data_IF_098496637001
#
_entry.id   IF_098496637001
#
_cell.length_a   1.000
_cell.length_b   1.000
_cell.length_c   1.000
_cell.angle_alpha   90.00
_cell.angle_beta   90.00
_cell.angle_gamma   90.00
#
_symmetry.space_group_name_H-M   'P 1'
#
loop_
_entity.id
_entity.type
_entity.pdbx_description
1 polymer ?
#
# COMPACT_ATOMS: atom_id res chain seq x y z
N UNK A 1 13.89 -3.98 14.45
CA UNK A 1 12.15 -4.18 14.43
C UNK A 1 12.47 -5.79 13.36
N UNK A 2 11.09 -5.88 14.09
CA UNK A 2 10.68 -7.80 13.18
C UNK A 2 9.60 -7.26 12.28
N UNK A 3 9.41 -8.18 11.56
CA UNK A 3 9.13 -7.83 10.15
C UNK A 3 8.36 -8.99 9.55
N UNK A 4 7.24 -9.07 9.93
CA UNK A 4 6.10 -10.27 9.09
C UNK A 4 5.42 -9.44 7.87
N UNK A 5 6.11 -11.60 7.02
CA UNK A 5 5.00 -11.00 5.43
C UNK A 5 4.18 -12.01 5.05
N UNK A 6 3.16 -11.83 4.49
CA UNK A 6 2.30 -12.71 4.07
C UNK A 6 1.58 -12.49 2.45
N UNK A 7 1.32 -13.09 1.93
CA UNK A 7 0.83 -12.94 0.54
C UNK A 7 -0.92 -13.74 0.86
N UNK A 8 -1.80 -13.39 0.21
CA UNK A 8 -3.31 -13.72 -0.29
C UNK A 8 -3.85 -13.51 -1.65
N UNK A 9 -3.90 -14.87 -1.76
CA UNK A 9 -4.92 -15.13 -2.98
C UNK A 9 -6.11 -15.46 -3.59
N UNK A 10 -6.91 -15.12 -1.97
CA UNK A 10 -7.71 -15.42 -1.93
C UNK A 10 -8.37 -14.89 0.04
N UNK A 11 -10.01 -14.42 -0.27
CA UNK A 11 -10.19 -13.83 0.89
C UNK A 11 -9.88 -15.03 1.98
N UNK A 12 -10.14 -15.74 1.89
CA UNK A 12 -10.06 -16.97 2.75
C UNK A 12 -8.70 -17.12 3.41
N UNK A 13 -7.75 -17.29 2.59
CA UNK A 13 -6.42 -16.98 2.89
C UNK A 13 -6.07 -15.83 3.87
N UNK A 14 -6.09 -14.74 3.27
CA UNK A 14 -6.24 -13.58 4.30
C UNK A 14 -6.89 -13.82 5.07
N UNK A 15 -8.11 -14.15 5.76
CA UNK A 15 -8.84 -14.52 7.27
C UNK A 15 -7.49 -15.59 7.75
N UNK A 16 -7.11 -16.36 7.15
CA UNK A 16 -6.37 -17.72 7.86
C UNK A 16 -4.90 -16.77 8.17
N UNK A 17 -4.64 -15.76 7.78
CA UNK A 17 -2.80 -15.60 7.90
C UNK A 17 -3.50 -14.18 8.59
N UNK A 18 -4.64 -13.49 8.72
CA UNK A 18 -4.39 -11.97 9.56
C UNK A 18 -5.05 -12.39 11.18
N UNK A 19 -5.95 -14.01 11.08
CA UNK A 19 -6.39 -14.54 12.13
C UNK A 19 -5.80 -16.50 12.68
N UNK A 20 -4.88 -16.65 12.29
CA UNK A 20 -4.49 -17.87 12.65
C UNK A 20 -3.02 -18.05 12.83
N UNK A 21 -2.12 -17.09 13.12
CA UNK A 21 -0.58 -16.58 13.24
C UNK A 21 0.23 -17.58 12.39
N UNK A 22 -0.37 -17.89 11.19
CA UNK A 22 -0.12 -18.23 9.79
C UNK A 22 1.15 -17.73 9.85
N UNK A 23 2.09 -16.76 9.77
CA UNK A 23 2.99 -15.75 9.27
C UNK A 23 4.04 -16.38 9.18
N UNK A 24 4.66 -15.17 8.40
CA UNK A 24 5.71 -15.93 7.26
C UNK A 24 6.54 -15.35 8.58
N UNK A 25 7.98 -16.32 8.46
CA UNK A 25 9.27 -15.92 9.39
C UNK A 25 9.88 -14.78 9.64
N UNK A 26 10.04 -13.71 10.28
CA UNK A 26 10.90 -12.22 10.49
C UNK A 26 12.19 -12.46 9.38
N UNK A 27 12.34 -13.82 8.65
CA UNK A 27 13.38 -13.18 7.61
C UNK A 27 12.63 -13.48 6.04
N UNK A 28 11.18 -13.46 6.19
CA UNK A 28 10.39 -13.57 5.03
C UNK A 28 10.50 -15.01 4.21
N UNK A 29 11.03 -15.76 4.77
CA UNK A 29 10.73 -17.34 4.76
C UNK A 29 9.47 -17.74 5.01
N UNK A 30 8.12 -17.90 4.11
CA UNK A 30 7.01 -19.11 5.24
C UNK A 30 7.29 -19.73 5.97
N UNK A 31 6.56 -19.60 7.17
CA UNK A 31 6.71 -20.69 8.25
C UNK A 31 6.17 -21.50 7.53
N UNK A 32 6.24 -22.63 7.19
CA UNK A 32 5.54 -24.04 6.88
C UNK A 32 4.87 -24.28 8.00
N UNK A 33 3.46 -23.99 8.59
CA UNK A 33 2.41 -24.70 9.05
C UNK A 33 1.72 -25.50 8.51
N UNK A 34 2.29 -26.46 8.17
CA UNK A 34 1.40 -27.70 7.40
C UNK A 34 1.03 -28.12 8.36
N UNK A 35 -0.40 -27.76 8.80
CA UNK A 35 -0.95 -28.95 9.50
C UNK A 35 -0.42 -30.20 9.10
N UNK A 36 0.10 -31.16 9.44
CA UNK A 36 0.17 -32.84 9.33
C UNK A 36 -1.23 -32.95 8.97
N UNK A 37 -1.78 -33.42 7.49
CA UNK A 37 -2.92 -33.95 7.64
C UNK A 37 -2.62 -35.58 7.94
N UNK A 38 -3.15 -35.61 9.44
CA UNK A 38 -3.63 -37.04 10.29
C UNK A 38 -3.93 -36.56 11.72
N UNK A 39 -5.09 -36.07 11.51
CA UNK A 39 -6.02 -36.56 12.66
C UNK A 39 -7.33 -36.67 12.70
N UNK A 40 -8.40 -36.81 11.95
CA UNK A 40 -9.92 -36.60 12.30
C UNK A 40 -10.17 -36.97 13.57
N UNK A 41 -10.20 -36.23 14.86
CA UNK A 41 -10.97 -36.85 15.40
C UNK A 41 -11.81 -35.27 15.54
N UNK A 42 -13.14 -35.79 15.71
CA UNK A 42 -14.26 -35.33 16.16
C UNK A 42 -14.26 -34.72 17.83
N UNK A 43 -13.77 -33.40 17.87
CA UNK A 43 -13.34 -33.05 19.16
C UNK A 43 -13.76 -31.74 19.54
N UNK A 44 -15.08 -31.10 19.84
CA UNK A 44 -15.64 -29.85 20.17
C UNK A 44 -15.15 -28.35 19.83
N UNK A 45 -16.25 -27.74 19.13
CA UNK A 45 -16.13 -26.15 19.10
C UNK A 45 -16.32 -25.69 20.48
N UNK A 46 -14.67 -25.96 20.87
CA UNK A 46 -14.27 -24.74 22.03
C UNK A 46 -12.65 -24.65 22.10
N UNK A 47 -12.35 -23.23 22.17
CA UNK A 47 -11.47 -22.68 22.09
C UNK A 47 -10.34 -22.88 20.83
N UNK A 48 -10.42 -21.70 20.08
CA UNK A 48 -9.32 -21.03 18.98
C UNK A 48 -8.54 -20.75 19.66
N UNK A 49 -7.08 -21.47 19.75
CA UNK A 49 -6.51 -20.66 20.64
C UNK A 49 -5.83 -19.78 19.83
N UNK A 50 -5.90 -18.78 21.31
CA UNK A 50 -5.76 -17.15 20.88
C UNK A 50 -4.13 -17.39 20.95
N UNK A 51 -3.73 -17.66 19.56
CA UNK A 51 -2.29 -17.51 19.24
C UNK A 51 -1.76 -16.15 19.84
N UNK A 52 -0.75 -16.56 20.93
CA UNK A 52 -0.47 -15.15 20.97
C UNK A 52 0.96 -14.91 20.03
N UNK A 53 0.56 -14.24 19.53
CA UNK A 53 0.82 -13.16 18.06
C UNK A 53 0.94 -12.00 18.68
N UNK A 54 2.11 -11.78 18.94
CA UNK A 54 2.74 -10.56 19.62
C UNK A 54 1.58 -9.16 19.05
N UNK A 55 1.87 -8.19 19.47
CA UNK A 55 0.85 -6.76 19.24
C UNK A 55 2.01 -6.45 17.70
N UNK A 56 0.77 -5.79 16.89
CA UNK A 56 1.75 -5.06 15.60
C UNK A 56 1.85 -4.10 15.42
N UNK A 57 3.00 -3.15 15.63
CA UNK A 57 2.59 -1.52 15.82
C UNK A 57 2.30 -1.02 14.13
N UNK A 58 2.63 -1.53 13.22
CA UNK A 58 2.30 -0.84 12.22
C UNK A 58 2.07 -1.95 10.78
N UNK A 59 1.21 -1.73 9.69
CA UNK A 59 1.06 -2.53 8.62
C UNK A 59 1.34 -2.12 7.68
N UNK A 60 1.89 -2.55 6.23
CA UNK A 60 2.06 -1.97 5.06
C UNK A 60 1.42 -2.82 4.28
N UNK A 61 -0.16 -2.29 3.42
CA UNK A 61 -0.75 -3.28 2.86
C UNK A 61 -0.81 -2.98 1.57
N UNK A 62 -0.50 -3.66 0.01
CA UNK A 62 -0.53 -3.81 -0.97
C UNK A 62 -1.84 -4.58 -1.47
N UNK A 63 -2.29 -3.80 -1.62
CA UNK A 63 -4.18 -4.27 -1.82
C UNK A 63 -4.77 -3.67 -2.50
N UNK A 64 -6.08 -3.74 -3.29
CA UNK A 64 -7.11 -2.71 -3.84
C UNK A 64 -7.82 -2.36 -2.58
N UNK A 65 -8.80 -1.46 -3.03
CA UNK A 65 -9.89 -0.52 -2.01
C UNK A 65 -10.37 -1.80 -1.44
N UNK A 66 -11.49 -2.72 -2.15
CA UNK A 66 -12.09 -3.38 -1.23
C UNK A 66 -11.56 -4.43 -0.45
N UNK A 67 -9.92 -4.78 -0.90
CA UNK A 67 -9.28 -5.60 0.03
C UNK A 67 -9.24 -5.06 1.29
N UNK A 68 -8.48 -3.60 1.28
CA UNK A 68 -8.09 -3.28 2.25
C UNK A 68 -9.19 -2.76 3.11
N UNK A 69 -10.61 -2.44 2.42
CA UNK A 69 -11.92 -2.49 3.53
C UNK A 69 -12.02 -3.90 4.22
N UNK A 70 -11.77 -4.47 3.90
CA UNK A 70 -11.98 -5.97 4.45
C UNK A 70 -11.15 -6.62 5.35
N UNK A 71 -9.44 -6.27 5.55
CA UNK A 71 -8.22 -6.03 6.16
C UNK A 71 -7.98 -5.29 7.43
N UNK A 72 -8.76 -4.62 7.58
CA UNK A 72 -8.84 -3.07 8.51
C UNK A 72 -9.23 -3.62 9.37
N UNK A 73 -10.34 -3.65 9.11
CA UNK A 73 -10.84 -4.67 10.85
C UNK A 73 -10.98 -5.75 11.50
N UNK A 74 -10.19 -6.81 10.60
CA UNK A 74 -9.64 -7.73 10.92
C UNK A 74 -8.20 -7.30 11.56
N UNK A 75 -7.32 -6.62 11.35
CA UNK A 75 -6.12 -6.30 12.06
C UNK A 75 -6.57 -5.40 13.47
N UNK A 76 -7.58 -4.54 13.31
CA UNK A 76 -8.24 -3.91 14.37
C UNK A 76 -8.11 -4.78 15.57
N UNK A 77 -9.41 -5.99 14.72
CA UNK A 77 -9.36 -7.39 16.09
C UNK A 77 -8.40 -8.35 16.52
N UNK A 78 -7.54 -8.30 15.64
CA UNK A 78 -6.32 -8.61 16.26
C UNK A 78 -5.35 -8.28 17.38
N UNK A 79 -5.34 -7.31 17.16
CA UNK A 79 -4.54 -6.51 18.05
C UNK A 79 -5.64 -5.76 19.50
N UNK A 80 -6.75 -6.09 19.30
CA UNK A 80 -7.70 -5.57 20.44
C UNK A 80 -8.13 -4.12 20.55
N UNK A 81 -8.58 -3.66 21.62
CA UNK A 81 -9.39 -2.44 21.70
C UNK A 81 -8.16 -1.15 21.95
N UNK A 82 -6.93 -1.87 22.41
CA UNK A 82 -6.25 -0.60 23.43
C UNK A 82 -4.96 -0.38 22.43
N UNK A 83 -4.45 -1.05 20.94
CA UNK A 83 -3.16 -1.15 20.56
C UNK A 83 -3.58 -0.15 18.91
N UNK A 84 -3.64 1.06 18.75
CA UNK A 84 -4.14 1.85 17.05
C UNK A 84 -2.36 1.00 16.58
N UNK A 85 -2.83 0.12 15.69
CA UNK A 85 -1.93 -0.38 14.31
C UNK A 85 -1.95 1.35 13.24
N UNK A 86 -0.74 1.47 12.86
CA UNK A 86 -0.27 2.50 11.97
C UNK A 86 -0.47 1.75 10.53
N UNK A 87 -1.71 2.21 9.83
CA UNK A 87 -1.71 1.32 8.76
C UNK A 87 -1.02 1.95 7.71
N UNK A 88 -0.16 1.36 6.28
CA UNK A 88 0.47 2.02 5.47
C UNK A 88 0.14 1.50 4.02
N UNK A 89 -0.25 2.32 2.71
CA UNK A 89 -0.65 1.07 1.78
C UNK A 89 0.05 1.95 0.89
N UNK A 90 -0.02 0.83 -1.17
CA UNK A 90 0.63 1.80 -1.74
C UNK A 90 -0.55 2.40 -2.34
N UNK A 91 -0.65 3.36 -3.83
CA UNK A 91 -1.05 3.74 -4.63
C UNK A 91 -2.32 2.75 -5.01
N UNK A 92 -1.94 1.65 -5.05
CA UNK A 92 -2.81 0.62 -5.65
C UNK A 92 -4.54 0.65 -5.06
N UNK A 93 -4.34 1.03 -3.67
CA UNK A 93 -5.42 1.60 -2.31
C UNK A 93 -6.05 2.85 -3.09
N UNK A 94 -5.83 3.11 -4.08
CA UNK A 94 -6.61 4.71 -4.30
C UNK A 94 -7.12 4.69 -5.62
N UNK A 95 -7.93 3.81 -6.34
CA UNK A 95 -8.23 3.87 -7.72
C UNK A 95 -9.36 5.14 -8.78
N UNK A 96 -9.76 5.88 -7.50
CA UNK A 96 -10.66 7.18 -7.39
C UNK A 96 -12.08 6.67 -7.65
N UNK A 97 -12.11 5.68 -6.98
CA UNK A 97 -13.71 5.40 -6.42
C UNK A 97 -14.26 5.54 -5.10
N UNK A 98 -13.16 6.24 -4.12
CA UNK A 98 -13.42 6.22 -3.17
C UNK A 98 -14.82 6.97 -2.60
N UNK A 99 -16.12 6.58 -2.50
CA UNK A 99 -16.96 7.46 -2.01
C UNK A 99 -17.28 8.38 -0.14
N UNK A 100 -18.10 8.34 0.43
CA UNK A 100 -17.65 9.27 1.47
C UNK A 100 -17.50 8.55 2.56
N UNK A 101 -18.26 7.56 2.24
CA UNK A 101 -18.22 6.50 3.57
C UNK A 101 -16.95 5.47 3.19
N UNK A 102 -16.22 5.07 2.34
CA UNK A 102 -15.40 4.36 2.12
C UNK A 102 -14.04 5.52 2.96
N UNK A 103 -14.29 6.93 2.24
CA UNK A 103 -12.97 7.45 3.41
C UNK A 103 -12.98 7.86 4.68
N UNK A 104 -14.39 7.18 5.23
CA UNK A 104 -14.83 7.28 6.71
C UNK A 104 -14.15 6.52 7.45
N UNK A 105 -14.28 5.01 6.88
CA UNK A 105 -13.59 3.50 6.66
C UNK A 105 -12.36 3.50 6.93
N UNK A 106 -11.85 4.37 5.89
CA UNK A 106 -10.03 4.46 6.16
C UNK A 106 -9.66 5.39 6.73
N UNK A 107 -10.19 5.80 7.84
CA UNK A 107 -9.87 6.74 8.99
C UNK A 107 -8.22 6.30 9.20
N UNK A 108 -7.11 7.62 9.28
CA UNK A 108 -5.77 7.02 9.76
C UNK A 108 -5.22 5.84 8.82
N UNK A 109 -5.57 5.52 7.85
CA UNK A 109 -4.46 5.12 6.48
C UNK A 109 -3.74 5.64 5.92
N UNK A 110 -2.73 5.60 5.72
CA UNK A 110 -1.94 6.41 5.02
C UNK A 110 -1.42 5.55 3.64
N UNK A 111 -1.28 6.49 2.66
CA UNK A 111 -1.07 5.57 1.10
C UNK A 111 0.10 6.67 0.73
N UNK A 112 1.40 6.15 -0.19
CA UNK A 112 1.94 6.56 -1.01
C UNK A 112 0.93 6.74 -3.06
N UNK A 113 1.29 8.26 -2.83
CA UNK A 113 0.44 8.36 -4.49
C UNK A 113 2.01 9.20 -5.29
N UNK A 114 1.50 9.37 -6.14
CA UNK A 114 2.36 10.22 -7.43
C UNK A 114 1.95 11.75 -7.37
N UNK A 115 2.66 13.01 -7.21
CA UNK A 115 2.43 14.26 -6.90
C UNK A 115 1.12 14.64 -7.84
N UNK A 116 1.26 14.35 -8.96
CA UNK A 116 0.47 14.64 -9.81
C UNK A 116 -0.89 14.53 -9.25
N UNK A 117 -1.28 13.10 -9.11
CA UNK A 117 -2.63 12.42 -8.26
C UNK A 117 -2.91 13.16 -6.81
N UNK A 118 -1.54 13.45 -6.27
CA UNK A 118 -1.85 14.22 -4.64
C UNK A 118 -1.83 15.53 -4.46
N UNK A 119 -1.98 16.55 -6.20
CA UNK A 119 -2.68 17.70 -6.23
C UNK A 119 -1.09 19.00 -6.70
N UNK A 120 -0.08 18.35 -6.95
CA UNK A 120 1.04 18.91 -7.26
C UNK A 120 0.79 19.59 -8.57
N UNK A 121 -0.25 19.44 -9.83
CA UNK A 121 -0.11 19.66 -10.86
C UNK A 121 -1.63 19.39 -11.24
N UNK A 122 -2.74 20.46 -10.95
CA UNK A 122 -4.33 20.29 -11.28
C UNK A 122 -4.44 20.38 -12.63
N UNK A 123 -3.44 20.82 -13.45
CA UNK A 123 -3.88 21.09 -14.90
C UNK A 123 -3.54 19.68 -15.44
N UNK A 124 -2.34 19.01 -15.12
CA UNK A 124 -2.18 18.05 -15.97
C UNK A 124 -2.86 17.11 -15.39
N UNK A 125 -3.05 16.74 -14.18
CA UNK A 125 -4.25 15.84 -13.11
C UNK A 125 -5.52 15.84 -14.11
N UNK A 126 -6.80 16.81 -14.27
CA UNK A 126 -7.36 17.48 -15.39
C UNK A 126 -7.17 16.64 -16.37
N UNK A 127 -6.29 17.27 -16.96
CA UNK A 127 -5.89 16.49 -18.79
C UNK A 127 -5.64 14.92 -18.64
N UNK A 128 -5.08 14.08 -17.78
CA UNK A 128 -4.74 12.97 -17.63
C UNK A 128 -6.39 12.39 -17.12
N UNK A 129 -6.94 12.60 -16.31
CA UNK A 129 -7.94 12.37 -15.61
C UNK A 129 -8.90 12.07 -16.86
N UNK A 130 -9.52 13.13 -17.85
CA UNK A 130 -10.05 13.30 -18.65
C UNK A 130 -9.87 12.33 -20.10
N UNK A 131 -8.72 12.33 -20.10
CA UNK A 131 -8.15 11.66 -21.59
C UNK A 131 -8.28 10.06 -21.14
N UNK A 132 -8.37 9.76 -20.02
CA UNK A 132 -8.62 7.95 -19.73
C UNK A 132 -9.93 7.85 -18.66
N UNK A 133 -10.43 8.39 -18.59
CA UNK A 133 -11.82 8.47 -18.66
C UNK A 133 -11.98 8.17 -16.84
N UNK A 134 -11.35 8.77 -16.16
CA UNK A 134 -11.08 8.80 -14.70
C UNK A 134 -10.46 7.18 -14.22
N UNK A 135 -9.67 6.38 -14.68
CA UNK A 135 -8.60 5.94 -14.67
C UNK A 135 -7.54 6.11 -13.91
N UNK A 136 -7.41 5.62 -12.58
CA UNK A 136 -6.24 6.64 -11.77
C UNK A 136 -5.17 5.50 -12.49
N UNK A 137 -5.28 3.97 -12.30
CA UNK A 137 -3.71 3.34 -13.01
C UNK A 137 -3.07 4.03 -14.56
N UNK A 138 -4.23 4.40 -15.17
CA UNK A 138 -3.88 4.76 -16.29
C UNK A 138 -3.26 6.20 -16.66
N UNK A 139 -4.26 6.92 -15.56
CA UNK A 139 -3.66 8.59 -15.29
C UNK A 139 -1.93 8.24 -14.74
N UNK A 140 -1.54 7.65 -13.75
CA UNK A 140 -0.28 7.27 -13.20
C UNK A 140 0.43 7.14 -14.89
N UNK A 141 0.45 6.40 -15.68
CA UNK A 141 0.80 6.01 -17.31
C UNK A 141 0.73 6.89 -17.99
N UNK A 142 -0.01 8.02 -17.92
CA UNK A 142 0.46 9.52 -18.42
C UNK A 142 0.66 10.40 -17.86
N UNK A 143 1.04 10.51 -16.65
CA UNK A 143 1.81 11.04 -15.64
C UNK A 143 3.42 10.37 -15.79
N UNK A 144 3.50 9.48 -16.12
CA UNK A 144 4.87 8.73 -16.36
C UNK A 144 5.24 8.80 -17.92
N UNK A 145 4.72 9.27 -18.67
CA UNK A 145 4.96 9.63 -20.39
C UNK A 145 5.39 11.44 -20.10
N UNK A 146 4.68 11.71 -19.41
CA UNK A 146 5.06 13.41 -19.15
C UNK A 146 6.56 13.57 -18.71
N UNK A 147 6.92 12.52 -17.62
CA UNK A 147 7.87 12.58 -16.68
C UNK A 147 8.89 11.92 -17.87
N UNK A 148 9.22 11.11 -18.49
CA UNK A 148 9.44 10.40 -19.71
C UNK A 148 10.08 11.69 -20.67
N UNK A 149 9.30 12.54 -20.63
CA UNK A 149 10.25 13.22 -21.42
C UNK A 149 10.83 14.45 -21.25
N UNK A 150 10.25 14.88 -19.32
CA UNK A 150 11.11 15.87 -19.15
C UNK A 150 12.54 15.37 -18.42
N UNK A 151 12.49 14.08 -18.41
CA UNK A 151 13.94 13.48 -17.79
C UNK A 151 15.11 12.45 -19.29
N UNK A 152 14.17 12.70 -20.37
CA UNK A 152 15.17 12.95 -21.49
C UNK A 152 15.28 14.19 -21.76
N UNK A 153 15.04 15.20 -21.49
CA UNK A 153 15.58 16.68 -21.81
C UNK A 153 16.58 17.14 -20.69
N UNK A 154 16.45 16.13 -19.17
CA UNK A 154 16.96 16.99 -18.20
C UNK A 154 17.98 15.72 -17.69
N UNK A 155 18.12 14.80 -18.50
CA UNK A 155 19.15 13.18 -17.76
C UNK A 155 20.68 14.35 -17.92
N UNK A 156 21.18 14.52 -18.47
CA UNK A 156 22.30 14.82 -18.80
C UNK A 156 22.68 15.92 -17.24
N UNK A 157 21.82 16.90 -16.96
CA UNK A 157 22.05 17.87 -15.91
C UNK A 157 21.40 17.21 -15.01
N UNK A 158 21.37 15.91 -14.79
CA UNK A 158 20.62 15.44 -13.03
C UNK A 158 21.92 14.02 -13.30
N UNK A 159 22.72 14.28 -14.15
CA UNK A 159 23.76 12.98 -13.94
C UNK A 159 25.26 14.22 -13.87
N UNK A 160 25.09 15.32 -14.06
CA UNK A 160 26.46 16.30 -13.86
C UNK A 160 26.57 16.64 -12.69
N UNK A 161 24.87 17.30 -12.41
CA UNK A 161 24.78 18.38 -11.35
C UNK A 161 24.38 17.61 -9.75
N UNK A 162 25.30 17.18 -8.91
CA UNK A 162 25.21 16.60 -7.61
C UNK A 162 24.11 17.50 -6.74
N UNK A 163 23.34 16.54 -6.27
CA UNK A 163 21.64 17.03 -5.55
C UNK A 163 20.64 17.79 -6.80
N UNK A 164 20.70 17.42 -7.68
CA UNK A 164 19.70 18.05 -8.78
C UNK A 164 18.65 17.46 -8.52
N UNK A 165 17.39 17.61 -8.44
CA UNK A 165 15.92 16.84 -8.17
C UNK A 165 15.33 17.70 -9.11
N UNK A 166 14.56 16.51 -9.91
CA UNK A 166 13.39 17.24 -10.74
C UNK A 166 11.78 16.63 -10.32
N UNK A 167 11.08 18.00 -9.70
CA UNK A 167 10.06 18.12 -9.34
C UNK A 167 9.08 17.21 -10.23
N UNK A 168 9.13 15.69 -10.35
CA UNK A 168 8.21 15.38 -11.65
C UNK A 168 6.60 15.10 -11.08
N UNK A 169 6.08 14.61 -11.95
CA UNK A 169 4.39 14.05 -11.61
C UNK A 169 4.41 12.73 -11.24
N UNK A 170 5.16 12.06 -11.42
CA UNK A 170 5.57 10.44 -10.60
C UNK A 170 6.52 10.63 -9.62
N UNK A 171 7.31 11.66 -9.22
CA UNK A 171 7.63 11.68 -7.68
C UNK A 171 8.83 12.81 -8.19
N UNK A 172 9.36 12.93 -7.01
CA UNK A 172 10.99 13.38 -6.87
C UNK A 172 11.80 12.84 -7.26
N UNK A 173 12.64 13.22 -8.32
CA UNK A 173 13.29 12.34 -9.44
C UNK A 173 14.74 12.85 -9.49
N UNK A 174 15.55 11.65 -9.05
CA UNK A 174 17.05 11.79 -9.04
C UNK A 174 17.50 10.79 -9.77
N UNK A 175 19.01 11.65 -10.24
CA UNK A 175 19.59 10.06 -10.84
C UNK A 175 20.78 9.60 -10.50
N UNK A 176 21.23 8.65 -10.46
CA UNK A 176 22.72 7.92 -9.77
C UNK A 176 23.74 8.20 -11.06
N UNK A 177 24.77 7.75 -10.44
CA UNK A 177 25.81 7.40 -11.59
C UNK A 177 25.71 6.39 -12.52
N UNK A 178 25.27 5.58 -12.22
CA UNK A 178 24.91 4.14 -12.39
C UNK A 178 23.63 4.04 -13.75
N UNK A 179 23.04 5.58 -14.01
CA UNK A 179 21.98 5.76 -14.74
C UNK A 179 20.76 5.17 -14.56
N UNK A 180 20.34 5.20 -12.68
CA UNK A 180 19.22 4.60 -12.16
C UNK A 180 18.29 5.81 -11.63
N UNK A 181 17.47 5.75 -11.69
CA UNK A 181 16.27 7.11 -11.87
C UNK A 181 15.86 6.45 -10.25
N UNK A 182 15.79 7.38 -9.26
CA UNK A 182 15.42 6.87 -7.75
C UNK A 182 13.99 8.24 -8.12
N UNK A 183 13.11 7.48 -7.41
CA UNK A 183 11.29 8.33 -7.49
C UNK A 183 11.34 8.57 -5.70
N UNK A 184 11.03 9.39 -5.42
CA UNK A 184 10.01 9.64 -4.14
C UNK A 184 8.93 10.05 -4.26
N UNK A 185 7.89 9.07 -3.97
CA UNK A 185 6.89 9.39 -3.78
C UNK A 185 6.15 10.26 -2.40
N UNK A 186 5.04 11.27 -3.22
CA UNK A 186 4.20 11.65 -1.94
C UNK A 186 3.04 10.97 -0.78
N UNK A 187 3.37 11.34 0.28
CA UNK A 187 2.44 10.37 1.81
C UNK A 187 1.10 11.30 1.44
N UNK A 188 -0.44 10.21 1.24
CA UNK A 188 -1.87 10.83 1.71
C UNK A 188 -2.13 9.91 2.75
N UNK A 189 -3.40 10.69 3.39
CA UNK A 189 -3.66 10.37 4.70
C UNK A 189 -5.02 10.73 4.76
N UNK A 190 -6.14 9.47 5.21
CA UNK A 190 -7.58 9.42 5.01
C UNK A 190 -7.90 10.51 6.74
N UNK A 191 -8.63 11.13 6.73
CA UNK A 191 -8.47 12.03 8.08
C UNK A 191 -9.83 12.64 8.10
N UNK A 192 -11.00 12.47 8.92
CA UNK A 192 -12.24 12.71 8.98
C UNK A 192 -13.26 12.84 7.90
N UNK A 193 -12.98 11.97 7.07
CA UNK A 193 -13.17 11.87 5.78
C UNK A 193 -12.73 12.66 4.50
N UNK A 194 -12.06 12.99 4.97
CA UNK A 194 -10.39 14.05 3.41
C UNK A 194 -9.20 13.02 3.36
N UNK A 195 -8.99 13.26 2.34
CA UNK A 195 -7.96 13.08 2.37
C UNK A 195 -6.71 13.90 2.28
N UNK A 196 -5.91 13.96 3.07
CA UNK A 196 -5.05 15.35 3.32
C UNK A 196 -3.50 14.85 2.70
#
# INVERSE_FOLDING_TARGET
ASVLQQRFGSTAELRAGVNGGGGIALTGTPVSTLPSAQNSSLGSADEMPVSSGGSVDAAYILATPEQIAYIKPMIAMRNGSQNNVTLYASSRSAQGTAGPDFRLEMEGLQYSEIPMLAGSNPALMQQALSAVRNDYSLARLYAMGADAWSLANHFTQMRQTPGFELNGNTGDLTATQDCVINRKLSWLKYQQGKIV
#
